data_IF_501894719203
#
_entry.id   IF_501894719203
#
_cell.length_a   1.000
_cell.length_b   1.000
_cell.length_c   1.000
_cell.angle_alpha   90.00
_cell.angle_beta   90.00
_cell.angle_gamma   90.00
#
_symmetry.space_group_name_H-M   'P 1'
#
loop_
_entity.id
_entity.type
_entity.pdbx_description
1 polymer ?
#
# COMPACT_ATOMS: atom_id res chain seq x y z
N UNK A 1 19.76 5.97 49.96
CA UNK A 1 19.16 6.68 48.77
C UNK A 1 19.29 6.07 47.64
N UNK A 2 20.47 5.22 47.85
CA UNK A 2 20.54 4.66 45.87
C UNK A 2 18.78 3.58 45.42
N UNK A 3 18.41 3.13 46.33
CA UNK A 3 17.20 2.31 46.12
C UNK A 3 15.91 2.99 46.16
N UNK A 4 15.73 4.55 46.63
CA UNK A 4 14.57 5.58 46.03
C UNK A 4 15.16 6.19 44.53
N UNK A 5 16.33 6.30 44.43
CA UNK A 5 16.71 6.60 42.91
C UNK A 5 16.07 5.58 41.78
N UNK A 6 16.19 4.51 42.20
CA UNK A 6 16.05 3.50 40.95
C UNK A 6 14.58 2.89 40.91
N UNK A 7 14.14 3.29 42.01
CA UNK A 7 12.50 3.37 41.96
C UNK A 7 11.82 4.39 41.31
N UNK A 8 12.32 5.67 41.42
CA UNK A 8 11.82 7.29 40.67
C UNK A 8 12.12 6.82 39.55
N UNK A 9 13.51 6.45 38.66
CA UNK A 9 13.90 5.85 37.72
C UNK A 9 12.65 4.61 36.74
N UNK A 10 12.81 3.75 36.99
CA UNK A 10 11.90 2.90 37.07
C UNK A 10 10.26 3.46 36.94
N UNK A 11 9.82 4.31 37.61
CA UNK A 11 8.43 4.83 37.81
C UNK A 11 8.74 6.04 36.47
N UNK A 12 9.29 6.48 36.34
CA UNK A 12 9.25 7.63 34.83
C UNK A 12 9.43 6.97 33.79
N UNK A 13 10.01 5.68 33.79
CA UNK A 13 10.29 4.83 32.14
C UNK A 13 8.94 4.20 32.37
N UNK A 14 8.13 3.97 33.50
CA UNK A 14 6.96 3.46 33.08
C UNK A 14 6.14 4.09 32.96
N UNK A 15 5.89 5.64 33.31
CA UNK A 15 4.82 6.49 32.96
C UNK A 15 4.79 6.97 31.26
N UNK A 16 6.23 7.04 30.94
CA UNK A 16 6.73 7.87 29.63
C UNK A 16 6.26 6.26 28.67
N UNK A 17 6.84 4.96 28.95
CA UNK A 17 5.84 4.19 28.07
C UNK A 17 5.13 4.00 28.11
N UNK A 18 3.95 4.09 29.31
CA UNK A 18 2.67 4.27 28.57
C UNK A 18 1.89 5.43 28.31
N UNK A 19 2.20 6.76 28.45
CA UNK A 19 2.08 7.37 27.70
C UNK A 19 2.73 7.48 25.70
N UNK A 20 3.74 6.86 25.76
CA UNK A 20 4.06 6.83 23.63
C UNK A 20 3.13 5.34 23.22
N UNK A 21 2.28 4.73 24.40
CA UNK A 21 1.67 3.75 23.76
C UNK A 21 -0.21 4.17 23.59
N UNK A 22 -0.40 5.25 24.49
CA UNK A 22 -1.46 5.45 24.47
C UNK A 22 -1.85 6.53 23.61
N UNK A 23 -0.44 7.32 22.92
CA UNK A 23 -0.22 7.78 21.96
C UNK A 23 -0.04 7.12 20.87
N UNK A 24 0.52 5.60 20.42
CA UNK A 24 0.22 4.78 19.73
C UNK A 24 -1.09 4.42 19.28
N UNK A 25 -1.69 3.89 20.30
CA UNK A 25 -2.97 3.54 20.13
C UNK A 25 -4.11 4.61 19.34
N UNK A 26 -3.53 5.92 19.58
CA UNK A 26 -4.54 7.02 19.40
C UNK A 26 -4.10 7.25 17.74
N UNK A 27 -3.28 7.07 17.44
CA UNK A 27 -2.76 7.31 15.80
C UNK A 27 -3.26 6.04 15.03
N UNK A 28 -3.29 4.94 15.66
CA UNK A 28 -3.70 3.45 15.63
C UNK A 28 -5.27 3.78 14.93
N UNK A 29 -5.76 4.68 16.02
CA UNK A 29 -7.42 4.94 15.73
C UNK A 29 -7.74 5.73 14.32
N UNK A 30 -6.80 6.68 14.54
CA UNK A 30 -7.18 7.59 13.46
C UNK A 30 -7.21 7.30 12.32
N UNK A 31 -5.40 6.33 12.19
CA UNK A 31 -5.26 5.68 10.73
C UNK A 31 -6.63 4.80 10.22
N UNK A 32 -7.11 3.76 11.50
CA UNK A 32 -8.02 3.34 11.07
C UNK A 32 -9.72 3.40 10.73
N UNK A 33 -9.69 5.07 11.57
CA UNK A 33 -10.61 5.68 10.88
C UNK A 33 -10.43 6.53 9.24
N UNK A 34 -9.61 6.82 8.64
CA UNK A 34 -9.14 6.87 7.20
C UNK A 34 -9.15 5.77 7.18
N UNK A 35 -8.89 4.63 6.76
CA UNK A 35 -8.74 3.27 6.38
C UNK A 35 -11.04 3.16 5.85
N UNK A 36 -11.17 3.40 6.95
CA UNK A 36 -12.84 3.39 6.20
C UNK A 36 -13.54 3.94 5.73
N UNK A 37 -12.88 5.55 6.13
CA UNK A 37 -13.26 6.90 5.18
C UNK A 37 -13.01 6.22 3.28
N UNK A 38 -11.91 6.05 3.59
CA UNK A 38 -11.51 5.32 2.28
C UNK A 38 -12.31 4.41 1.47
N UNK A 39 -11.79 3.26 2.18
CA UNK A 39 -12.94 2.20 1.59
C UNK A 39 -14.99 2.40 0.96
N UNK A 40 -15.38 3.54 2.36
CA UNK A 40 -16.82 3.92 2.13
C UNK A 40 -16.92 5.14 0.70
N UNK A 41 -15.48 5.81 0.42
CA UNK A 41 -15.97 6.95 -0.44
C UNK A 41 -15.05 7.01 -1.27
N UNK A 42 -13.72 6.61 -1.14
CA UNK A 42 -12.42 6.64 -1.97
C UNK A 42 -11.60 7.37 -1.59
N UNK A 43 -10.26 7.04 -1.59
CA UNK A 43 -8.98 7.68 -1.04
C UNK A 43 -8.65 9.31 -1.51
N UNK A 44 -9.59 9.62 -2.76
CA UNK A 44 -10.01 11.36 -2.80
C UNK A 44 -10.23 12.02 -1.91
N UNK A 45 -11.75 11.23 -1.13
CA UNK A 45 -12.15 12.03 -0.21
C UNK A 45 -12.04 12.08 1.22
N UNK A 46 -10.62 11.32 1.01
CA UNK A 46 -10.34 11.53 2.74
C UNK A 46 -9.69 12.77 3.04
N UNK A 47 -10.30 13.64 4.20
CA UNK A 47 -10.06 14.95 4.68
C UNK A 47 -9.49 14.01 6.53
N UNK A 48 -8.60 15.29 6.93
CA UNK A 48 -8.49 15.26 8.30
C UNK A 48 -9.53 15.72 9.11
N UNK A 49 -10.50 16.65 8.55
CA UNK A 49 -11.84 16.52 9.14
C UNK A 49 -12.89 16.00 9.59
N UNK A 50 -12.65 14.79 8.28
CA UNK A 50 -13.49 13.54 8.40
C UNK A 50 -12.99 12.56 9.24
N UNK A 51 -11.69 12.53 9.18
CA UNK A 51 -11.00 11.55 10.21
C UNK A 51 -11.28 11.77 11.67
N UNK A 52 -11.29 13.58 11.90
CA UNK A 52 -11.54 13.45 13.39
C UNK A 52 -12.58 13.48 13.70
N UNK A 53 -13.63 13.66 12.96
CA UNK A 53 -15.20 13.66 13.27
C UNK A 53 -15.15 12.11 13.30
N UNK A 54 -14.80 11.05 12.32
CA UNK A 54 -15.18 9.91 12.59
C UNK A 54 -14.27 8.98 14.02
N UNK A 55 -12.93 9.88 14.31
CA UNK A 55 -12.48 9.51 15.47
C UNK A 55 -13.54 10.05 16.53
N UNK A 56 -14.43 10.85 16.51
CA UNK A 56 -14.96 11.15 17.83
C UNK A 56 -13.74 12.49 18.47
N UNK A 57 -12.95 12.68 17.71
CA UNK A 57 -11.77 14.29 18.62
C UNK A 57 -12.46 15.42 17.44
N UNK A 58 -12.08 16.57 17.98
CA UNK A 58 -11.92 17.93 17.40
C UNK A 58 -10.66 17.71 16.94
N UNK A 59 -10.58 18.77 15.48
CA UNK A 59 -9.89 18.92 14.59
C UNK A 59 -8.23 18.92 14.80
N UNK A 60 -7.62 20.05 15.60
CA UNK A 60 -6.85 20.49 16.19
C UNK A 60 -5.97 19.33 17.21
N UNK A 61 -7.00 18.15 17.53
CA UNK A 61 -6.15 17.16 18.09
C UNK A 61 -6.05 16.32 17.04
N UNK A 62 -6.47 15.54 15.93
CA UNK A 62 -5.79 15.06 14.85
C UNK A 62 -4.44 15.73 14.18
N UNK A 63 -4.04 16.93 13.94
CA UNK A 63 -3.06 18.31 13.53
C UNK A 63 -2.05 17.49 14.76
N UNK A 64 -2.32 16.89 16.11
CA UNK A 64 -0.95 16.71 16.44
C UNK A 64 -0.36 15.40 16.25
N UNK A 65 -1.08 14.72 15.60
CA UNK A 65 -0.57 13.40 14.81
C UNK A 65 -0.23 13.38 13.73
N UNK A 66 -1.08 14.11 12.42
CA UNK A 66 -0.67 14.60 11.29
C UNK A 66 -0.72 15.52 10.90
N UNK A 67 0.09 16.37 10.13
CA UNK A 67 0.19 17.50 9.59
C UNK A 67 -0.62 17.52 8.22
N UNK A 68 -0.86 16.36 7.81
CA UNK A 68 -1.70 17.01 6.17
C UNK A 68 -2.83 15.58 6.43
N UNK A 69 -3.81 15.60 5.01
CA UNK A 69 -4.14 14.23 5.06
C UNK A 69 -3.44 13.13 4.10
N UNK A 70 -2.47 13.79 3.29
CA UNK A 70 -1.19 13.20 2.67
C UNK A 70 -0.56 12.58 3.38
N UNK A 71 -0.26 13.02 4.48
CA UNK A 71 0.79 11.80 5.69
C UNK A 71 -0.12 10.76 6.22
N UNK A 72 -1.71 10.95 6.15
CA UNK A 72 -2.53 9.41 6.59
C UNK A 72 -2.37 8.82 5.21
N UNK A 73 -2.83 8.94 4.13
CA UNK A 73 -2.41 8.22 2.87
C UNK A 73 -1.36 7.94 2.92
N UNK A 74 -0.13 8.36 3.45
CA UNK A 74 1.59 7.47 3.42
C UNK A 74 1.34 6.24 3.75
N UNK A 75 1.02 7.11 5.33
CA UNK A 75 0.40 5.86 6.49
C UNK A 75 -0.34 4.77 6.10
N UNK A 76 -1.26 4.66 5.77
CA UNK A 76 -2.21 4.21 4.31
C UNK A 76 -1.46 2.90 3.67
N UNK A 77 -0.55 3.61 2.67
CA UNK A 77 -0.05 3.08 1.81
C UNK A 77 1.19 2.20 2.30
N UNK A 78 2.00 2.89 3.01
CA UNK A 78 2.71 1.51 3.88
C UNK A 78 2.58 0.43 4.02
N UNK A 79 1.10 0.88 4.84
CA UNK A 79 0.47 -0.71 5.44
C UNK A 79 0.35 -1.75 4.01
N UNK A 80 -0.36 -1.31 3.48
CA UNK A 80 -0.84 -1.46 1.95
C UNK A 80 0.80 -1.97 1.15
N UNK A 81 1.42 -1.21 1.21
CA UNK A 81 2.90 -2.50 0.75
C UNK A 81 3.21 -3.58 1.87
N UNK A 82 3.05 -3.77 3.06
CA UNK A 82 3.64 -4.79 3.76
C UNK A 82 2.46 -6.03 3.42
N UNK A 83 1.42 -5.50 3.77
CA UNK A 83 -0.26 -6.22 3.27
C UNK A 83 0.10 -7.04 1.93
N UNK A 84 0.40 -6.74 1.00
CA UNK A 84 0.80 -7.18 -0.01
C UNK A 84 1.94 -7.80 -0.43
N UNK A 85 2.93 -7.44 0.46
CA UNK A 85 4.29 -8.48 0.14
C UNK A 85 4.27 -9.72 1.32
N UNK A 86 3.52 -9.44 2.34
CA UNK A 86 2.81 -10.73 3.28
C UNK A 86 1.69 -11.47 2.45
N UNK A 87 0.85 -11.02 1.38
CA UNK A 87 0.36 -12.19 0.68
C UNK A 87 1.18 -12.26 -0.27
N UNK A 88 1.62 -11.96 -0.95
CA UNK A 88 2.76 -12.85 -2.04
C UNK A 88 3.70 -13.68 -1.50
N UNK A 89 4.68 -13.28 -0.63
CA UNK A 89 5.68 -14.07 -0.33
C UNK A 89 4.62 -15.58 -0.06
N UNK A 90 3.28 -15.52 0.94
CA UNK A 90 2.65 -16.54 1.37
C UNK A 90 2.69 -17.32 -0.20
N UNK A 91 1.77 -16.59 -0.56
CA UNK A 91 1.34 -17.24 -2.27
C UNK A 91 2.78 -17.91 -3.01
N UNK A 92 3.82 -17.27 -3.04
CA UNK A 92 5.47 -17.93 -3.88
C UNK A 92 5.37 -18.70 -2.83
N UNK A 93 5.23 -19.14 -1.39
CA UNK A 93 6.35 -20.41 -0.53
C UNK A 93 4.97 -21.32 -1.02
N UNK A 94 3.84 -20.88 -1.18
CA UNK A 94 3.17 -22.49 -1.77
C UNK A 94 3.64 -23.40 -2.16
N UNK A 95 3.43 -24.67 -1.96
CA UNK A 95 3.91 -25.87 -2.93
C UNK A 95 3.53 -25.62 -4.21
N UNK A 96 4.26 -26.28 -5.37
CA UNK A 96 3.98 -26.37 -6.52
C UNK A 96 5.59 -25.93 -7.51
N UNK A 97 5.25 -26.44 -9.11
CA UNK A 97 6.24 -25.52 -9.52
C UNK A 97 6.20 -24.54 -10.25
N UNK A 98 7.29 -23.18 -9.92
CA UNK A 98 7.12 -21.91 -10.55
C UNK A 98 7.47 -21.81 -11.36
N UNK A 99 6.63 -20.64 -12.07
CA UNK A 99 6.63 -20.67 -13.49
C UNK A 99 6.71 -18.77 -14.02
N UNK A 100 6.92 -18.15 -14.53
CA UNK A 100 6.68 -16.93 -14.77
C UNK A 100 5.10 -16.83 -14.64
N UNK A 101 4.62 -17.41 -15.15
CA UNK A 101 3.10 -17.25 -14.87
C UNK A 101 2.50 -16.66 -13.46
N UNK A 102 2.92 -18.14 -12.87
CA UNK A 102 2.31 -18.17 -11.36
C UNK A 102 2.74 -16.94 -10.28
N UNK A 103 4.18 -16.21 -10.39
CA UNK A 103 4.46 -15.25 -10.41
C UNK A 103 3.90 -14.28 -10.60
N UNK A 104 3.68 -13.82 -11.73
CA UNK A 104 2.91 -12.89 -12.38
C UNK A 104 1.45 -13.19 -12.35
N UNK A 105 0.74 -14.16 -11.84
CA UNK A 105 -0.32 -14.45 -11.17
C UNK A 105 -0.84 -14.28 -9.84
N UNK A 106 0.38 -14.68 -8.86
CA UNK A 106 0.46 -14.26 -7.26
C UNK A 106 0.83 -12.86 -7.15
N UNK A 107 1.54 -12.28 -7.91
CA UNK A 107 1.48 -10.51 -7.96
C UNK A 107 0.05 -10.02 -8.00
N UNK A 108 -0.49 -10.40 -9.35
CA UNK A 108 -1.91 -9.93 -9.70
C UNK A 108 -3.00 -10.04 -8.39
N UNK A 109 -2.61 -11.13 -8.16
CA UNK A 109 -3.46 -11.93 -6.98
C UNK A 109 -3.64 -10.98 -6.09
N UNK A 110 -2.51 -11.15 -5.46
CA UNK A 110 -2.46 -10.40 -4.48
C UNK A 110 -2.68 -8.83 -3.86
N UNK A 111 -2.52 -7.91 -5.84
CA UNK A 111 -2.95 -6.90 -5.77
C UNK A 111 -4.54 -6.32 -5.91
N UNK A 112 -5.33 -7.45 -6.73
CA UNK A 112 -6.69 -7.62 -6.80
C UNK A 112 -6.94 -7.65 -5.28
N UNK A 113 -6.56 -8.10 -4.31
CA UNK A 113 -7.05 -8.90 -2.88
C UNK A 113 -7.17 -7.18 -1.88
N UNK A 114 -6.08 -6.18 -2.60
CA UNK A 114 -6.36 -5.07 -1.17
C UNK A 114 -6.42 -3.67 -2.54
N UNK A 115 -8.20 -3.75 -3.00
CA UNK A 115 -8.71 -2.69 -3.87
C UNK A 115 -8.04 -1.36 -2.97
N UNK A 116 -8.04 -1.14 -1.80
CA UNK A 116 -7.93 -0.13 -1.39
C UNK A 116 -6.25 0.64 -1.90
N UNK A 117 -5.10 -0.15 -1.59
CA UNK A 117 -3.64 -0.13 -2.04
C UNK A 117 -3.91 0.33 -3.20
N UNK A 118 -4.54 -0.30 -4.25
CA UNK A 118 -4.32 -0.42 -5.60
C UNK A 118 -4.97 1.19 -6.05
N UNK A 119 -5.77 2.07 -5.19
CA UNK A 119 -6.40 3.01 -5.58
C UNK A 119 -5.31 4.19 -5.00
N UNK A 120 -4.54 3.90 -3.23
CA UNK A 120 -3.33 4.65 -3.19
C UNK A 120 -2.46 4.74 -4.31
N UNK A 121 -1.87 3.57 -4.93
CA UNK A 121 -1.05 3.66 -5.29
C UNK A 121 -1.40 4.78 -6.82
N UNK A 122 -2.23 5.03 -7.20
CA UNK A 122 -2.84 6.04 -8.05
C UNK A 122 -2.62 7.14 -7.33
N UNK A 123 -2.95 7.41 -6.03
CA UNK A 123 -2.80 8.91 -5.88
C UNK A 123 -1.57 9.45 -4.99
N UNK A 124 -0.40 8.31 -4.77
CA UNK A 124 0.50 8.69 -3.61
C UNK A 124 1.63 9.36 -4.50
N UNK A 125 2.03 9.06 -6.06
CA UNK A 125 2.93 9.78 -6.89
C UNK A 125 2.98 11.23 -6.58
N UNK A 126 1.93 12.34 -6.47
CA UNK A 126 2.02 13.43 -6.65
C UNK A 126 2.04 14.44 -5.10
N UNK A 127 2.98 15.37 -5.63
CA UNK A 127 3.02 16.26 -4.39
C UNK A 127 2.92 15.77 -3.04
N UNK A 128 4.44 14.96 -2.48
CA UNK A 128 4.56 14.58 -0.88
C UNK A 128 5.05 15.55 -0.48
N UNK A 129 6.25 15.91 -1.62
CA UNK A 129 7.13 17.01 -0.52
C UNK A 129 6.64 18.46 0.14
N UNK A 130 5.73 18.90 -0.91
CA UNK A 130 5.08 19.88 -0.08
C UNK A 130 3.76 20.01 0.81
N UNK A 131 3.55 18.68 0.85
CA UNK A 131 2.04 18.83 2.43
C UNK A 131 2.76 17.69 3.23
N UNK A 132 3.60 17.05 3.47
CA UNK A 132 4.37 16.23 4.42
C UNK A 132 5.55 16.79 4.66
N UNK A 133 5.92 16.13 6.24
CA UNK A 133 7.36 16.95 6.57
C UNK A 133 8.57 15.41 5.71
N UNK A 134 9.08 15.89 5.70
CA UNK A 134 10.24 14.98 4.63
C UNK A 134 10.86 13.77 5.75
N UNK A 135 11.03 14.29 6.78
CA UNK A 135 11.37 13.23 8.18
C UNK A 135 10.20 12.16 7.99
N UNK A 136 9.41 12.49 8.22
CA UNK A 136 8.05 11.60 7.97
C UNK A 136 7.94 10.58 6.75
N UNK A 137 8.22 11.05 5.67
CA UNK A 137 8.03 10.89 4.30
C UNK A 137 8.98 9.47 4.30
N UNK A 138 10.18 10.22 5.25
CA UNK A 138 11.78 9.10 5.08
C UNK A 138 11.12 7.85 5.85
N UNK A 139 10.29 8.15 6.95
CA UNK A 139 10.13 7.16 7.72
C UNK A 139 9.30 5.82 7.18
N UNK A 140 8.03 6.91 6.48
CA UNK A 140 7.25 5.52 5.34
C UNK A 140 7.79 4.90 4.72
N UNK A 141 8.66 5.63 3.90
CA UNK A 141 9.38 5.31 2.68
C UNK A 141 10.63 4.02 3.25
N UNK A 142 10.84 3.63 4.46
CA UNK A 142 11.65 2.79 4.46
C UNK A 142 10.58 1.38 5.14
N UNK A 143 9.70 1.33 5.69
CA UNK A 143 8.55 0.52 5.59
C UNK A 143 8.70 -0.34 4.67
N UNK A 144 7.98 0.78 3.56
CA UNK A 144 7.84 0.09 1.82
C UNK A 144 8.96 -0.13 1.35
N UNK A 145 10.36 0.71 1.29
CA UNK A 145 11.57 -0.39 1.26
C UNK A 145 11.60 -1.90 1.82
N UNK A 146 11.23 -2.07 3.10
CA UNK A 146 11.83 -3.53 3.69
C UNK A 146 10.40 -4.27 2.77
N UNK A 147 9.54 -3.80 2.67
CA UNK A 147 8.62 -5.10 2.46
C UNK A 147 9.15 -5.08 0.68
N UNK A 148 9.07 -3.87 0.04
CA UNK A 148 10.33 -4.34 -1.49
C UNK A 148 10.71 -5.08 -1.83
N UNK A 149 11.77 -5.27 -0.56
CA UNK A 149 13.42 -6.36 -0.43
C UNK A 149 12.87 -7.75 -0.28
N UNK A 150 11.67 -7.46 0.72
CA UNK A 150 11.28 -9.13 1.17
C UNK A 150 10.27 -9.55 -0.24
N UNK A 151 9.76 -8.85 -0.64
CA UNK A 151 9.14 -8.76 -2.26
C UNK A 151 9.74 -9.45 -3.21
N UNK A 152 10.85 -8.83 -3.88
CA UNK A 152 12.19 -8.94 -4.42
C UNK A 152 13.12 -10.65 -4.03
N UNK A 153 13.02 -10.71 -2.94
CA UNK A 153 14.00 -11.79 -2.64
C UNK A 153 12.85 -13.02 -2.49
N UNK A 154 11.61 -12.88 -2.19
CA UNK A 154 10.90 -14.11 -2.61
C UNK A 154 10.63 -14.18 -4.13
N UNK A 155 10.17 -13.49 -4.86
CA UNK A 155 10.77 -13.60 -6.14
C UNK A 155 11.52 -13.91 -7.27
N UNK A 156 13.04 -14.23 -6.89
CA UNK A 156 14.33 -14.05 -6.99
C UNK A 156 14.54 -15.71 -6.55
N UNK A 157 14.01 -15.90 -5.26
CA UNK A 157 13.94 -17.62 -4.88
C UNK A 157 13.09 -18.43 -5.88
N UNK A 158 11.80 -17.31 -6.24
CA UNK A 158 10.71 -18.55 -7.26
C UNK A 158 11.41 -18.46 -8.54
N UNK A 159 12.04 -17.54 -8.85
CA UNK A 159 12.44 -17.30 -9.96
C UNK A 159 13.97 -16.98 -10.60
N UNK A 160 14.59 -18.25 -10.16
CA UNK A 160 16.48 -17.88 -10.08
C UNK A 160 16.58 -17.32 -10.99
N UNK A 161 16.22 -17.51 -12.57
CA UNK A 161 16.55 -16.74 -13.87
C UNK A 161 16.36 -15.64 -14.08
N UNK A 162 15.87 -14.92 -13.03
CA UNK A 162 15.26 -13.19 -12.93
C UNK A 162 16.19 -12.18 -12.68
N UNK A 163 17.12 -12.88 -11.78
CA UNK A 163 18.26 -12.58 -10.85
C UNK A 163 17.52 -11.60 -10.16
N UNK A 164 18.36 -10.71 -9.12
CA UNK A 164 18.21 -9.99 -8.23
C UNK A 164 17.98 -7.99 -8.63
N UNK A 165 18.09 -8.27 -9.94
CA UNK A 165 17.79 -7.02 -10.88
C UNK A 165 16.46 -7.02 -11.40
N UNK A 166 16.20 -8.40 -12.24
CA UNK A 166 15.14 -8.74 -12.76
C UNK A 166 13.50 -9.12 -11.81
N UNK A 167 13.82 -9.46 -10.70
CA UNK A 167 13.10 -9.18 -9.19
C UNK A 167 13.08 -7.53 -9.09
N UNK A 168 13.65 -7.13 -9.00
CA UNK A 168 13.05 -5.47 -8.77
C UNK A 168 12.31 -4.86 -10.02
N UNK A 169 12.46 -5.47 -11.33
CA UNK A 169 11.97 -4.73 -12.32
C UNK A 169 10.84 -5.10 -12.49
N UNK A 170 10.50 -6.67 -12.06
CA UNK A 170 8.82 -7.02 -12.22
C UNK A 170 8.22 -6.62 -11.09
N UNK A 171 8.80 -6.39 -9.81
CA UNK A 171 7.81 -5.83 -9.03
C UNK A 171 7.60 -4.10 -9.42
N UNK A 172 8.53 -2.95 -9.81
CA UNK A 172 8.80 -2.06 -10.74
C UNK A 172 7.11 -2.23 -11.39
N UNK A 173 7.25 -3.44 -12.46
CA UNK A 173 6.46 -3.04 -13.41
C UNK A 173 4.48 -3.53 -12.75
N UNK A 174 4.76 -4.36 -11.65
CA UNK A 174 3.33 -4.90 -11.25
C UNK A 174 2.68 -3.54 -10.53
N UNK A 175 3.27 -2.70 -9.81
CA UNK A 175 2.41 -1.95 -8.90
C UNK A 175 2.74 -0.46 -9.87
N UNK A 176 3.32 -0.39 -10.79
CA UNK A 176 3.24 0.94 -12.14
C UNK A 176 2.43 0.54 -12.88
N UNK A 177 1.53 -0.93 -13.30
CA UNK A 177 0.95 -1.05 -14.17
C UNK A 177 -0.39 -1.29 -13.84
N UNK A 178 -0.58 -1.58 -12.39
CA UNK A 178 -1.52 -1.72 -11.43
C UNK A 178 -2.82 -0.76 -11.07
N UNK A 179 -1.82 0.71 -10.72
CA UNK A 179 -2.44 1.77 -9.90
C UNK A 179 -3.64 2.26 -11.75
N UNK A 180 -3.05 2.56 -12.75
CA UNK A 180 -3.70 2.68 -14.05
C UNK A 180 -4.69 1.58 -14.59
N UNK A 181 -4.63 0.20 -14.19
CA UNK A 181 -5.12 -0.98 -14.72
C UNK A 181 -6.13 -0.78 -14.17
N UNK A 182 -6.44 -0.36 -12.90
CA UNK A 182 -7.44 -0.40 -11.61
C UNK A 182 -8.36 0.57 -11.56
N UNK A 183 -7.98 1.70 -12.26
CA UNK A 183 -9.07 2.90 -12.29
C UNK A 183 -9.30 2.25 -13.60
N UNK A 184 -9.13 2.11 -14.62
CA UNK A 184 -9.80 1.32 -16.04
C UNK A 184 -10.49 0.38 -15.71
N UNK A 185 -10.20 -0.42 -14.71
CA UNK A 185 -11.66 -1.84 -14.70
C UNK A 185 -12.31 -1.37 -13.39
N UNK A 186 -12.34 -0.21 -12.76
CA UNK A 186 -13.00 0.35 -11.61
C UNK A 186 -13.31 1.83 -11.88
N UNK A 187 -13.62 2.56 -12.69
CA UNK A 187 -13.82 3.74 -13.02
C UNK A 187 -14.80 4.47 -11.33
N UNK A 188 -14.71 5.51 -11.29
CA UNK A 188 -15.51 6.60 -10.46
C UNK A 188 -17.00 6.66 -10.61
N UNK A 189 -17.80 6.45 -9.82
CA UNK A 189 -19.52 6.25 -9.60
C UNK A 189 -19.75 7.18 -11.02
N UNK A 190 -19.09 8.52 -10.39
CA UNK A 190 -19.72 10.39 -11.44
C UNK A 190 -18.80 9.90 -12.77
N UNK A 191 -17.80 8.67 -13.31
CA UNK A 191 -17.50 8.58 -14.48
C UNK A 191 -18.39 7.98 -14.90
N UNK A 192 -19.04 6.71 -14.48
CA UNK A 192 -19.77 5.32 -14.94
C UNK A 192 -21.45 6.38 -15.56
N UNK A 193 -21.75 7.41 -14.24
CA UNK A 193 -23.53 7.43 -14.77
C UNK A 193 -23.05 8.75 -15.92
N UNK A 194 -21.91 9.00 -16.06
CA UNK A 194 -21.78 10.45 -17.27
C UNK A 194 -22.06 9.22 -18.36
N UNK A 195 -21.50 8.24 -18.53
CA UNK A 195 -21.58 7.59 -19.69
C UNK A 195 -22.97 8.03 -20.52
N UNK A 196 -23.13 8.36 -21.78
CA UNK A 196 -24.77 8.83 -22.29
C UNK A 196 -25.42 7.18 -22.34
N UNK A 197 -26.84 6.99 -21.37
CA UNK A 197 -27.24 5.80 -22.03
C UNK A 197 -26.93 5.19 -23.44
N UNK A 198 -26.97 4.00 -23.84
CA UNK A 198 -26.26 3.64 -24.76
C UNK A 198 -25.01 3.87 -25.45
N UNK A 199 -23.83 4.44 -24.44
CA UNK A 199 -22.69 4.06 -25.00
C UNK A 199 -22.32 2.79 -24.67
N UNK A 200 -22.44 1.69 -25.64
CA UNK A 200 -21.77 0.69 -25.02
C UNK A 200 -19.94 0.71 -25.42
N UNK A 201 -19.58 0.29 -24.22
CA UNK A 201 -18.39 0.47 -23.98
C UNK A 201 -17.82 -1.31 -24.78
N UNK A 202 -17.22 -1.16 -25.89
CA UNK A 202 -16.44 -2.39 -27.36
C UNK A 202 -16.69 -3.57 -25.42
N UNK A 203 -16.76 -4.42 -25.86
CA UNK A 203 -16.75 -5.72 -25.12
C UNK A 203 -15.50 -5.97 -24.74
N UNK A 204 -14.16 -5.76 -25.46
CA UNK A 204 -12.53 -5.74 -25.70
C UNK A 204 -12.00 -4.81 -24.63
N UNK A 205 -12.84 -3.63 -23.98
CA UNK A 205 -12.62 -2.91 -23.30
C UNK A 205 -13.09 -2.90 -22.15
N UNK A 206 -13.68 -3.83 -21.74
CA UNK A 206 -14.01 -4.54 -20.24
C UNK A 206 -12.95 -5.18 -20.04
N UNK A 207 -11.98 -4.54 -18.83
CA UNK A 207 -10.86 -4.83 -18.11
C UNK A 207 -11.28 -5.45 -17.01
N UNK A 208 -10.74 -7.05 -17.17
CA UNK A 208 -10.66 -8.04 -15.67
C UNK A 208 -9.19 -7.89 -15.22
N UNK A 209 -8.85 -6.62 -14.06
CA UNK A 209 -8.01 -6.62 -13.50
C UNK A 209 -7.11 -7.61 -13.22
N UNK A 210 -6.96 -8.14 -12.67
CA UNK A 210 -6.52 -9.23 -12.37
C UNK A 210 -5.92 -10.10 -13.81
N UNK A 211 -6.86 -10.93 -14.36
CA UNK A 211 -6.50 -10.89 -15.85
C UNK A 211 -5.59 -10.28 -16.75
N UNK A 212 -6.13 -9.39 -16.70
CA UNK A 212 -4.77 -8.11 -17.49
C UNK A 212 -3.67 -7.92 -17.25
N UNK A 213 -3.56 -7.67 -15.79
CA UNK A 213 -2.17 -7.61 -15.35
C UNK A 213 -1.21 -9.09 -15.06
N UNK A 214 -1.71 -10.03 -14.91
CA UNK A 214 -1.13 -11.58 -15.05
C UNK A 214 -0.72 -11.64 -16.51
N UNK A 215 -1.49 -11.10 -17.77
CA UNK A 215 -1.12 -11.25 -18.73
C UNK A 215 0.48 -10.73 -18.97
N UNK A 216 0.14 -8.92 -18.66
CA UNK A 216 1.28 -8.65 -18.82
C UNK A 216 2.44 -8.70 -17.92
N UNK A 217 2.39 -9.42 -16.63
CA UNK A 217 3.62 -9.37 -15.88
C UNK A 217 3.99 -10.39 -16.29
N UNK A 218 3.32 -11.46 -16.78
CA UNK A 218 4.35 -12.94 -17.44
C UNK A 218 4.63 -12.34 -18.64
N UNK A 219 3.78 -11.49 -19.32
CA UNK A 219 5.50 -11.41 -20.68
C UNK A 219 7.01 -10.50 -20.54
N UNK A 220 6.48 -9.61 -19.23
CA UNK A 220 7.37 -9.05 -18.41
C UNK A 220 8.37 -9.98 -18.04
N UNK A 221 8.20 -10.96 -16.96
CA UNK A 221 9.17 -12.08 -16.74
C UNK A 221 9.54 -12.93 -18.29
N UNK A 222 8.78 -13.31 -18.92
CA UNK A 222 9.42 -13.72 -19.97
C UNK A 222 10.67 -13.04 -20.81
N UNK A 223 10.31 -12.05 -21.11
CA UNK A 223 11.27 -10.97 -21.57
C UNK A 223 12.19 -10.25 -20.88
N UNK A 224 12.26 -10.46 -19.10
CA UNK A 224 13.42 -10.20 -18.32
C UNK A 224 14.61 -11.68 -18.73
N UNK A 225 13.86 -12.83 -18.21
CA UNK A 225 14.65 -13.86 -18.28
C UNK A 225 15.44 -14.09 -19.75
N UNK A 226 15.18 -14.14 -20.93
CA UNK A 226 15.32 -14.21 -22.11
C UNK A 226 16.53 -13.01 -22.16
N UNK A 227 16.74 -12.02 -21.40
CA UNK A 227 17.65 -10.69 -21.56
C UNK A 227 18.86 -11.49 -20.74
N UNK A 228 18.65 -12.27 -20.04
CA UNK A 228 19.39 -12.65 -18.92
C UNK A 228 20.17 -13.76 -19.36
N UNK A 229 20.20 -14.60 -20.30
CA UNK A 229 20.20 -15.89 -21.04
C UNK A 229 21.40 -15.31 -21.88
#
# INVERSE_FOLDING_TARGET
>A
MLCVILRCVAQLTFQRARTEEKKRQRATALIEAARSLALENGVASVTLTDVAKRAGIHYSAVRRYFSSHKEVLLHLAAEGWVRWSDTVCAGLDSPGPMSPSRVAETLANGLAADPLFCDLLANLHLHLEHEVNIDRVIELKRVGDAAVTSLADAIERSLPGLGHSGALDILLAAYSLAAPLWQMAHPPEGLRDAYPEGTEVPPDWNIDFAAALTRLLTATCVGLIAQSS
#
